data_IF_655776826933
#
_entry.id   IF_655776826933
#
_cell.length_a   1.000
_cell.length_b   1.000
_cell.length_c   1.000
_cell.angle_alpha   90.00
_cell.angle_beta   90.00
_cell.angle_gamma   90.00
#
_symmetry.space_group_name_H-M   'P 1'
#
loop_
_entity.id
_entity.type
_entity.pdbx_description
1 polymer ?
#
# COMPACT_ATOMS: atom_id res chain seq x y z
N UNK A 1 11.98 2.55 27.41
CA UNK A 1 11.43 0.93 26.64
C UNK A 1 10.99 0.41 27.78
N UNK A 2 9.36 -0.19 27.17
CA UNK A 2 8.96 -1.40 28.31
C UNK A 2 9.66 -2.97 27.54
N UNK A 3 9.92 -3.46 28.73
CA UNK A 3 10.83 -4.38 28.34
C UNK A 3 9.86 -5.57 28.18
N UNK A 4 9.60 -5.96 26.77
CA UNK A 4 8.38 -6.67 26.62
C UNK A 4 9.04 -8.56 26.63
N UNK A 5 8.57 -9.28 27.49
CA UNK A 5 8.68 -10.67 27.40
C UNK A 5 8.45 -11.29 26.14
N UNK A 6 9.67 -11.64 25.26
CA UNK A 6 9.19 -12.19 23.04
C UNK A 6 8.36 -13.55 23.62
N UNK A 7 8.69 -14.56 24.87
CA UNK A 7 8.26 -15.51 25.14
C UNK A 7 6.64 -15.73 25.00
N UNK A 8 6.30 -14.70 25.67
CA UNK A 8 4.79 -14.22 26.10
C UNK A 8 4.29 -13.46 24.79
N UNK A 9 5.11 -12.31 24.18
CA UNK A 9 4.71 -11.84 23.07
C UNK A 9 4.48 -13.09 21.81
N UNK A 10 5.09 -14.45 22.03
CA UNK A 10 5.18 -14.94 21.00
C UNK A 10 3.73 -15.78 20.74
N UNK A 11 3.72 -16.32 22.10
CA UNK A 11 2.29 -17.70 22.74
C UNK A 11 0.93 -16.24 22.59
N UNK A 12 1.10 -15.13 22.62
CA UNK A 12 -0.20 -13.96 22.41
C UNK A 12 -0.36 -13.75 20.94
N UNK A 13 0.85 -13.91 19.82
CA UNK A 13 0.54 -13.87 18.64
C UNK A 13 -0.03 -14.74 17.82
N UNK A 14 0.47 -16.49 18.38
CA UNK A 14 -0.15 -17.42 17.92
C UNK A 14 -1.80 -17.65 18.29
N UNK A 15 -2.01 -16.95 19.19
CA UNK A 15 -3.28 -17.00 19.80
C UNK A 15 -4.10 -16.39 18.72
N UNK A 16 -3.55 -15.09 18.65
CA UNK A 16 -4.21 -14.24 18.01
C UNK A 16 -4.40 -14.42 16.30
N UNK A 17 -3.78 -15.21 16.23
CA UNK A 17 -3.83 -15.71 14.64
C UNK A 17 -4.94 -16.72 14.42
N UNK A 18 -4.89 -17.74 15.39
CA UNK A 18 -6.02 -18.92 15.46
C UNK A 18 -7.19 -18.61 15.65
N UNK A 19 -7.28 -17.50 16.29
CA UNK A 19 -8.74 -16.75 16.64
C UNK A 19 -9.08 -15.67 15.55
N UNK A 20 -8.25 -14.96 14.80
CA UNK A 20 -8.66 -14.45 13.19
C UNK A 20 -9.03 -15.19 12.39
N UNK A 21 -8.41 -16.77 11.90
CA UNK A 21 -8.70 -17.47 11.44
C UNK A 21 -9.95 -17.86 11.52
N UNK A 22 -10.55 -18.61 12.65
CA UNK A 22 -11.54 -18.79 13.72
C UNK A 22 -13.19 -17.69 13.27
N UNK A 23 -12.86 -16.84 13.40
CA UNK A 23 -13.28 -15.30 12.98
C UNK A 23 -13.69 -15.16 11.68
N UNK A 24 -13.10 -15.35 10.80
CA UNK A 24 -13.02 -15.33 8.99
C UNK A 24 -12.81 -14.20 8.55
N UNK A 25 -12.30 -13.54 9.79
CA UNK A 25 -11.41 -11.98 9.27
C UNK A 25 -9.99 -12.08 8.74
N UNK A 26 -9.48 -13.62 8.01
CA UNK A 26 -8.85 -13.05 7.38
C UNK A 26 -8.38 -12.16 6.61
N UNK A 27 -6.87 -11.47 6.71
CA UNK A 27 -7.03 -10.44 5.68
C UNK A 27 -6.74 -10.91 4.40
N UNK A 28 -7.92 -10.83 3.32
CA UNK A 28 -7.78 -10.89 1.92
C UNK A 28 -7.18 -10.00 1.36
N UNK A 29 -6.05 -10.30 1.20
CA UNK A 29 -4.58 -9.53 0.20
C UNK A 29 -6.02 -9.97 -0.78
N UNK A 30 -6.77 -8.77 -1.55
CA UNK A 30 -7.70 -9.46 -2.99
C UNK A 30 -6.29 -9.81 -3.86
N UNK A 31 -6.03 -10.72 -4.23
CA UNK A 31 -5.13 -11.05 -4.95
C UNK A 31 -5.34 -10.88 -6.48
N UNK A 32 -6.72 -10.25 -6.81
CA UNK A 32 -7.38 -10.15 -7.71
C UNK A 32 -6.18 -9.64 -9.13
N UNK A 33 -5.73 -10.27 -9.63
CA UNK A 33 -4.61 -10.28 -10.76
C UNK A 33 -5.58 -9.66 -11.42
N UNK A 34 -4.59 -7.89 -11.93
CA UNK A 34 -5.60 -6.87 -12.55
C UNK A 34 -5.59 -7.79 -13.89
N UNK A 35 -6.64 -7.50 -15.21
CA UNK A 35 -6.45 -8.71 -16.33
C UNK A 35 -5.84 -6.75 -16.71
N UNK A 36 -4.96 -7.37 -17.95
CA UNK A 36 -4.12 -6.56 -18.52
C UNK A 36 -4.67 -5.11 -19.23
N UNK A 37 -5.90 -5.58 -19.89
CA UNK A 37 -6.86 -4.18 -19.87
C UNK A 37 -7.19 -3.30 -18.47
N UNK A 38 -7.17 -4.04 -17.30
CA UNK A 38 -7.35 -2.76 -15.99
C UNK A 38 -5.44 -2.19 -15.95
N UNK A 39 -4.94 -2.53 -16.22
CA UNK A 39 -3.42 -2.21 -15.97
C UNK A 39 -3.14 -1.38 -17.15
N UNK A 40 -3.47 -1.38 -17.98
CA UNK A 40 -3.50 -0.45 -19.31
C UNK A 40 -4.22 1.23 -19.05
N UNK A 41 -5.37 0.76 -18.24
CA UNK A 41 -6.24 1.85 -18.09
C UNK A 41 -6.03 2.37 -17.10
N UNK A 42 -4.99 2.24 -15.84
CA UNK A 42 -4.55 2.44 -14.62
C UNK A 42 -3.38 3.43 -15.24
N UNK A 43 -2.24 2.84 -16.34
CA UNK A 43 -0.99 2.94 -16.57
C UNK A 43 -1.17 4.44 -17.24
N UNK A 44 -2.74 4.72 -18.08
CA UNK A 44 -3.21 5.45 -19.03
C UNK A 44 -3.61 6.88 -17.46
N UNK A 45 -4.37 6.80 -16.74
CA UNK A 45 -4.65 7.38 -15.63
C UNK A 45 -3.65 8.30 -14.96
N UNK A 46 -2.99 7.41 -14.72
CA UNK A 46 -1.50 7.71 -14.14
C UNK A 46 -0.53 8.89 -14.85
N UNK A 47 -0.07 8.82 -16.24
CA UNK A 47 0.15 9.53 -17.02
C UNK A 47 -0.50 10.78 -17.06
N UNK A 48 -1.85 10.61 -17.72
CA UNK A 48 -2.75 12.11 -17.47
C UNK A 48 -3.10 12.74 -16.34
N UNK A 49 -3.06 12.00 -14.78
CA UNK A 49 -2.54 12.79 -13.71
C UNK A 49 -1.37 13.47 -13.67
N UNK A 50 -0.17 12.78 -13.92
CA UNK A 50 1.20 13.65 -13.49
C UNK A 50 0.96 14.57 -14.46
N UNK A 51 0.65 14.19 -16.14
CA UNK A 51 0.71 15.65 -16.83
C UNK A 51 -0.30 16.99 -16.43
N UNK A 52 -1.21 16.33 -15.91
CA UNK A 52 -2.10 18.00 -14.63
C UNK A 52 -1.75 18.23 -14.03
N UNK A 53 -0.32 17.37 -13.05
CA UNK A 53 0.37 18.10 -12.14
C UNK A 53 1.17 18.64 -12.56
N UNK A 54 1.82 17.97 -13.64
CA UNK A 54 3.05 19.12 -14.33
C UNK A 54 2.21 20.30 -14.86
N UNK A 55 1.26 20.69 -15.36
CA UNK A 55 0.28 21.68 -16.18
C UNK A 55 0.42 22.81 -14.61
N UNK A 56 0.01 22.17 -13.75
CA UNK A 56 -1.04 23.05 -12.50
C UNK A 56 0.27 23.51 -11.76
N UNK A 57 1.41 23.08 -12.10
CA UNK A 57 2.95 23.33 -11.20
C UNK A 57 3.02 22.79 -10.17
N UNK A 58 2.19 21.77 -9.66
CA UNK A 58 1.88 21.15 -8.12
C UNK A 58 2.95 20.53 -8.03
N UNK A 59 3.74 19.74 -9.34
CA UNK A 59 4.50 18.94 -8.86
C UNK A 59 5.67 19.23 -9.33
N UNK A 60 6.57 19.23 -8.32
CA UNK A 60 8.18 19.83 -8.15
C UNK A 60 9.29 18.39 -7.89
N UNK A 61 10.04 19.02 -9.14
CA UNK A 61 11.04 18.22 -9.40
C UNK A 61 12.14 18.46 -8.48
N UNK A 62 12.19 17.14 -7.66
CA UNK A 62 13.93 17.21 -6.69
C UNK A 62 14.89 16.60 -6.89
N UNK A 63 14.65 15.46 -7.98
CA UNK A 63 16.21 14.56 -8.72
C UNK A 63 15.77 14.08 -9.99
N UNK A 64 16.55 13.66 -10.83
CA UNK A 64 16.16 12.73 -11.69
C UNK A 64 14.91 11.94 -11.98
N UNK A 65 14.65 11.34 -11.06
CA UNK A 65 13.58 10.40 -10.84
C UNK A 65 12.76 10.67 -9.60
N UNK A 66 12.53 12.02 -8.93
CA UNK A 66 11.88 12.36 -7.65
C UNK A 66 11.54 13.18 -7.70
N UNK A 67 10.04 13.33 -7.57
CA UNK A 67 8.81 14.80 -7.64
C UNK A 67 8.53 14.39 -6.44
N UNK A 68 7.84 15.71 -6.42
CA UNK A 68 7.39 16.10 -4.81
C UNK A 68 5.87 16.74 -5.28
N UNK A 69 4.50 16.45 -4.58
CA UNK A 69 3.69 17.01 -4.78
C UNK A 69 3.90 18.61 -3.52
N UNK A 70 3.82 19.97 -4.06
CA UNK A 70 3.43 21.16 -3.17
C UNK A 70 2.04 20.77 -3.11
N UNK A 71 1.40 20.12 -2.23
CA UNK A 71 -0.12 20.02 -1.73
C UNK A 71 -0.20 21.64 -0.20
#
# INVERSE_FOLDING_TARGET
MRKIDYEDYRKKRKSYIKNKALLGTEKVSSSRLRDEKEREILARLDRLRFDKWSKDKTLIKIGPRKYKLSL
#
